data_IF_705002776682
#
_entry.id   IF_705002776682
#
_cell.length_a   1.000
_cell.length_b   1.000
_cell.length_c   1.000
_cell.angle_alpha   90.00
_cell.angle_beta   90.00
_cell.angle_gamma   90.00
#
_symmetry.space_group_name_H-M   'P 1'
#
loop_
_entity.id
_entity.type
_entity.pdbx_description
1 polymer ?
#
# COMPACT_ATOMS: atom_id res chain seq x y z
N UNK A 1 -6.56 -39.15 48.68
CA UNK A 1 -6.33 -38.05 48.17
C UNK A 1 -6.36 -37.62 46.98
N UNK A 2 -7.47 -36.67 46.38
CA UNK A 2 -8.01 -36.48 45.24
C UNK A 2 -6.93 -35.23 44.80
N UNK A 3 -6.35 -35.70 43.42
CA UNK A 3 -5.53 -35.11 42.42
C UNK A 3 -6.58 -33.54 41.98
N UNK A 4 -5.98 -32.37 42.13
CA UNK A 4 -7.35 -31.42 41.15
C UNK A 4 -6.14 -30.96 40.39
N UNK A 5 -6.34 -31.37 38.93
CA UNK A 5 -5.42 -30.80 38.08
C UNK A 5 -6.11 -29.80 37.33
N UNK A 6 -4.90 -28.57 37.45
CA UNK A 6 -5.60 -27.23 37.37
C UNK A 6 -5.25 -26.91 36.29
N UNK A 7 -6.00 -26.96 35.24
CA UNK A 7 -5.55 -26.69 33.44
C UNK A 7 -5.29 -25.21 33.45
N UNK A 8 -3.91 -25.04 33.34
CA UNK A 8 -3.42 -23.54 33.24
C UNK A 8 -4.61 -23.12 31.36
N UNK A 9 -5.36 -22.24 31.53
CA UNK A 9 -5.17 -22.23 29.97
C UNK A 9 -4.30 -20.57 29.43
N UNK A 10 -3.54 -20.94 28.66
CA UNK A 10 -2.98 -20.18 27.92
C UNK A 10 -3.71 -19.12 26.96
N UNK A 11 -4.08 -17.70 27.81
CA UNK A 11 -4.12 -16.96 26.64
C UNK A 11 -3.44 -16.14 26.16
N UNK A 12 -3.53 -16.77 24.13
CA UNK A 12 -2.56 -16.47 23.45
C UNK A 12 -3.01 -14.32 23.29
N UNK A 13 -2.14 -14.30 22.96
CA UNK A 13 -2.75 -12.61 22.78
C UNK A 13 -3.27 -12.27 21.91
N UNK A 14 -4.15 -12.09 22.00
CA UNK A 14 -5.35 -11.41 21.14
C UNK A 14 -3.95 -10.01 20.03
N UNK A 15 -3.73 -10.74 18.59
CA UNK A 15 -3.14 -9.77 17.47
C UNK A 15 -4.61 -8.61 17.54
N UNK A 16 -4.54 -7.22 17.70
CA UNK A 16 -5.12 -6.34 17.39
C UNK A 16 -5.51 -6.28 15.61
N UNK A 17 -6.96 -6.80 15.08
CA UNK A 17 -6.99 -6.09 13.74
C UNK A 17 -6.63 -5.09 13.02
N UNK A 18 -5.56 -5.07 11.86
CA UNK A 18 -5.44 -3.95 11.47
C UNK A 18 -6.38 -3.10 10.98
N UNK A 19 -6.38 -1.72 11.24
CA UNK A 19 -7.58 -0.76 10.20
C UNK A 19 -7.90 -0.64 9.17
N UNK A 20 -8.79 -1.35 8.77
CA UNK A 20 -8.92 -1.55 7.12
C UNK A 20 -9.64 -0.24 6.52
N UNK A 21 -8.10 -0.36 5.03
CA UNK A 21 -8.21 0.96 4.79
C UNK A 21 -9.24 1.20 3.13
N UNK A 22 -8.87 0.01 2.88
CA UNK A 22 -9.78 -0.74 1.54
C UNK A 22 -9.63 -1.66 1.68
N UNK A 23 -10.75 -3.15 1.08
CA UNK A 23 -10.69 -4.18 0.71
C UNK A 23 -10.82 -4.44 -0.80
N UNK A 24 -11.36 -3.69 -1.52
CA UNK A 24 -11.23 -3.38 -3.27
C UNK A 24 -12.82 -3.95 -3.39
N UNK A 25 -13.60 -3.98 -2.08
CA UNK A 25 -15.42 -4.26 -1.97
C UNK A 25 -15.99 -3.25 -3.46
N UNK A 26 -16.80 -3.46 -3.80
CA UNK A 26 -17.98 -2.57 -4.58
C UNK A 26 -17.31 -1.22 -4.14
N UNK A 27 -17.46 -0.50 -5.31
CA UNK A 27 -17.07 0.84 -5.46
C UNK A 27 -15.77 1.42 -5.32
N UNK A 28 -15.12 0.26 -5.48
CA UNK A 28 -13.44 0.59 -5.36
C UNK A 28 -12.95 1.88 -6.54
N UNK A 29 -13.28 1.57 -7.23
CA UNK A 29 -13.18 2.20 -8.74
C UNK A 29 -13.72 3.59 -8.55
N UNK A 30 -14.53 4.25 -7.50
CA UNK A 30 -14.48 5.82 -6.83
C UNK A 30 -13.59 5.89 -6.61
N UNK A 31 -13.02 5.10 -5.56
CA UNK A 31 -12.02 5.73 -4.75
C UNK A 31 -10.66 5.33 -5.39
N UNK A 32 -10.20 4.49 -6.03
CA UNK A 32 -8.37 4.60 -6.52
C UNK A 32 -8.81 5.16 -7.76
N UNK A 33 -7.76 5.91 -8.32
CA UNK A 33 -7.49 6.63 -9.27
C UNK A 33 -6.35 6.48 -9.97
N UNK A 34 -5.94 5.79 -11.12
CA UNK A 34 -5.02 5.24 -12.25
C UNK A 34 -4.42 6.89 -12.12
N UNK A 35 -3.18 6.77 -12.59
CA UNK A 35 -2.31 8.01 -12.77
C UNK A 35 -1.06 7.17 -13.40
N UNK A 36 -0.24 7.96 -14.57
CA UNK A 36 1.12 7.44 -14.64
C UNK A 36 1.88 8.87 -14.96
N UNK A 37 2.83 8.39 -15.39
CA UNK A 37 3.93 9.11 -15.76
C UNK A 37 3.74 10.50 -16.95
N UNK A 38 2.37 9.75 -17.89
CA UNK A 38 2.35 10.94 -18.83
C UNK A 38 1.71 12.44 -18.19
N UNK A 39 1.59 12.25 -17.48
CA UNK A 39 0.64 13.11 -16.97
C UNK A 39 2.25 14.48 -16.71
N UNK A 40 3.16 14.04 -16.84
CA UNK A 40 4.49 15.06 -16.84
C UNK A 40 5.30 14.41 -18.20
N UNK A 41 4.70 13.79 -19.13
CA UNK A 41 5.52 13.90 -20.37
C UNK A 41 6.39 12.39 -20.29
N UNK A 42 6.87 11.81 -19.49
CA UNK A 42 6.74 10.61 -19.03
C UNK A 42 6.00 9.35 -20.35
N UNK A 43 6.05 8.44 -20.71
CA UNK A 43 5.75 7.30 -21.70
C UNK A 43 5.49 5.55 -20.73
N UNK A 44 5.65 5.84 -19.75
CA UNK A 44 4.90 4.26 -19.07
C UNK A 44 3.46 4.59 -19.34
N UNK A 45 2.99 3.21 -19.53
CA UNK A 45 1.75 2.87 -19.78
C UNK A 45 1.24 1.72 -19.20
N UNK A 46 -0.45 1.95 -19.13
CA UNK A 46 -0.86 0.57 -18.37
C UNK A 46 -2.40 1.20 -17.89
N UNK A 47 -2.68 0.86 -16.73
CA UNK A 47 -4.31 0.93 -16.14
C UNK A 47 -4.27 0.09 -14.85
N UNK A 48 -5.32 -0.05 -14.25
CA UNK A 48 -6.05 0.07 -12.80
C UNK A 48 -7.52 -1.19 -13.30
N UNK A 49 -7.86 -2.01 -12.48
CA UNK A 49 -8.96 -2.68 -12.96
C UNK A 49 -9.26 -3.27 -11.10
N UNK A 50 -10.26 -3.83 -11.26
CA UNK A 50 -10.68 -4.71 -10.46
C UNK A 50 -10.84 -6.37 -10.95
N UNK A 51 -10.51 -7.38 -9.70
CA UNK A 51 -10.71 -8.83 -9.96
C UNK A 51 -11.42 -9.59 -9.22
N UNK A 52 -12.12 -10.25 -9.17
CA UNK A 52 -12.60 -11.28 -8.30
C UNK A 52 -12.10 -12.73 -8.55
N UNK A 53 -11.78 -13.14 -7.65
CA UNK A 53 -11.16 -14.65 -7.31
C UNK A 53 -11.87 -15.20 -6.13
N UNK A 54 -12.88 -16.37 -5.88
CA UNK A 54 -13.00 -17.05 -4.67
C UNK A 54 -14.02 -16.26 -4.16
N UNK A 55 -14.72 -15.35 -4.68
CA UNK A 55 -15.51 -13.96 -3.85
C UNK A 55 -14.91 -12.94 -3.11
N UNK A 56 -12.96 -13.39 -3.24
CA UNK A 56 -12.53 -11.83 -2.63
C UNK A 56 -12.33 -10.77 -3.84
N UNK A 57 -12.78 -9.73 -3.92
CA UNK A 57 -11.96 -8.33 -4.85
C UNK A 57 -10.81 -8.00 -4.43
N UNK A 58 -10.01 -7.64 -5.38
CA UNK A 58 -9.09 -7.32 -5.13
C UNK A 58 -8.48 -6.54 -6.51
N UNK A 59 -7.73 -5.26 -6.18
CA UNK A 59 -7.18 -4.36 -7.48
C UNK A 59 -6.27 -4.62 -8.26
N UNK A 60 -6.04 -4.61 -9.34
CA UNK A 60 -4.95 -5.20 -10.27
C UNK A 60 -4.12 -3.43 -10.73
N UNK A 61 -3.14 -3.53 -10.78
CA UNK A 61 -2.24 -2.87 -11.40
C UNK A 61 -1.39 -3.52 -12.57
N UNK A 62 -1.74 -2.62 -13.60
CA UNK A 62 -0.82 -3.80 -14.81
C UNK A 62 -0.23 -2.35 -15.73
N UNK A 63 0.66 -2.60 -16.39
CA UNK A 63 1.64 -1.71 -17.07
C UNK A 63 3.30 -2.19 -17.21
N UNK A 64 3.70 -0.92 -18.33
CA UNK A 64 5.07 -0.80 -18.64
C UNK A 64 5.01 0.22 -18.16
N UNK A 65 6.20 0.07 -17.15
CA UNK A 65 7.00 0.98 -16.58
C UNK A 65 8.14 1.81 -17.06
N UNK A 66 8.53 2.94 -17.71
CA UNK A 66 9.58 3.41 -18.56
C UNK A 66 10.35 4.52 -17.67
N UNK A 67 11.46 4.36 -17.40
CA UNK A 67 12.24 5.82 -17.19
C UNK A 67 12.55 6.80 -18.17
N UNK A 68 12.08 6.75 -19.49
CA UNK A 68 12.35 7.50 -20.59
C UNK A 68 11.62 8.38 -20.26
N UNK A 69 12.17 9.69 -20.71
CA UNK A 69 11.90 11.38 -20.54
C UNK A 69 11.38 11.81 -19.31
N UNK A 70 12.46 11.50 -18.09
CA UNK A 70 12.09 11.28 -16.63
C UNK A 70 11.01 11.47 -15.96
N UNK A 71 10.21 10.13 -17.09
CA UNK A 71 9.23 9.53 -16.55
C UNK A 71 9.77 8.02 -15.29
N UNK A 72 8.72 7.24 -15.62
CA UNK A 72 9.52 5.81 -14.16
C UNK A 72 7.98 5.49 -13.33
N UNK A 73 6.70 5.96 -13.34
CA UNK A 73 5.54 5.41 -12.72
C UNK A 73 4.54 4.76 -13.24
N UNK A 74 3.78 4.14 -13.00
CA UNK A 74 2.32 3.96 -13.08
C UNK A 74 2.04 3.84 -11.60
N UNK A 75 0.81 4.22 -11.08
CA UNK A 75 0.07 4.04 -9.55
C UNK A 75 -1.71 4.18 -10.10
N UNK A 76 -1.99 3.66 -8.54
CA UNK A 76 -3.27 3.36 -7.88
C UNK A 76 -3.34 4.28 -6.94
N UNK A 77 -3.85 5.63 -6.81
CA UNK A 77 -4.28 6.29 -5.67
C UNK A 77 -5.51 6.74 -5.04
N UNK A 78 -5.34 6.88 -3.64
CA UNK A 78 -6.56 7.01 -2.68
C UNK A 78 -6.49 8.43 -1.71
N UNK A 79 -7.51 9.70 -1.81
CA UNK A 79 -7.65 10.13 -0.52
C UNK A 79 -8.17 9.51 0.99
N UNK A 80 -6.85 9.49 1.64
CA UNK A 80 -8.10 8.88 3.11
C UNK A 80 -9.42 9.41 3.30
N UNK A 81 -10.17 8.28 3.45
CA UNK A 81 -11.71 9.58 4.23
C UNK A 81 -11.89 9.35 5.42
N UNK A 82 -10.51 9.13 6.56
CA UNK A 82 -10.70 9.31 7.58
C UNK A 82 -8.58 9.42 8.18
N UNK A 83 -8.67 10.06 9.23
CA UNK A 83 -7.32 9.62 9.73
C UNK A 83 -6.94 8.59 10.48
N UNK A 84 -5.38 7.86 9.93
CA UNK A 84 -4.99 7.08 10.06
C UNK A 84 -5.12 6.91 11.86
N UNK A 85 -5.17 5.99 12.16
CA UNK A 85 -5.16 5.79 14.07
C UNK A 85 -3.43 6.56 14.65
N UNK A 86 -3.47 7.11 15.31
CA UNK A 86 -2.40 7.92 16.71
C UNK A 86 -1.47 6.50 16.61
N UNK A 87 -1.69 5.90 16.96
CA UNK A 87 -0.74 4.46 17.83
C UNK A 87 -0.86 3.52 16.34
N UNK A 88 -1.04 3.55 15.34
CA UNK A 88 -0.58 2.28 13.99
C UNK A 88 0.88 2.91 14.06
N UNK A 89 1.26 1.72 13.71
CA UNK A 89 2.69 1.58 13.29
C UNK A 89 3.60 1.60 12.24
N UNK A 90 2.16 1.23 11.00
CA UNK A 90 2.93 0.72 9.85
C UNK A 90 1.36 0.65 8.72
N UNK A 91 1.95 0.37 7.52
CA UNK A 91 0.89 0.16 6.72
C UNK A 91 0.41 -1.39 6.22
N UNK A 92 0.00 -2.22 6.31
CA UNK A 92 0.11 -3.30 6.22
C UNK A 92 -0.96 -3.23 5.16
N UNK A 93 -0.83 -4.87 3.98
CA UNK A 93 -1.55 -4.98 2.74
C UNK A 93 -1.06 -6.48 2.71
N UNK A 94 -2.29 -7.35 1.87
CA UNK A 94 -2.40 -8.37 1.17
C UNK A 94 -2.16 -8.26 -0.58
N UNK A 95 -1.17 -8.76 -0.63
CA UNK A 95 -0.99 -8.99 -2.39
C UNK A 95 -0.24 -10.16 -3.08
N UNK A 96 -0.23 -10.20 -4.05
CA UNK A 96 0.32 -11.23 -4.90
C UNK A 96 0.87 -10.34 -6.22
N UNK A 97 2.07 -10.47 -6.71
CA UNK A 97 2.57 -10.17 -8.19
C UNK A 97 3.73 -10.88 -9.05
N UNK A 98 3.92 -10.26 -9.74
CA UNK A 98 5.18 -10.80 -10.60
C UNK A 98 6.66 -11.02 -10.30
N UNK A 99 6.96 -10.65 -8.70
CA UNK A 99 7.86 -10.60 -8.57
C UNK A 99 9.23 -9.57 -8.57
N UNK A 100 8.39 -8.70 -9.10
CA UNK A 100 9.06 -7.35 -9.19
C UNK A 100 8.86 -5.92 -7.84
N UNK A 101 9.76 -5.19 -7.52
CA UNK A 101 9.42 -4.15 -6.39
C UNK A 101 8.43 -3.00 -6.57
N UNK A 102 7.45 -3.09 -5.39
CA UNK A 102 6.25 -2.24 -5.51
C UNK A 102 6.72 -1.08 -4.55
N UNK A 103 5.85 0.04 -4.18
CA UNK A 103 6.21 1.26 -3.02
C UNK A 103 4.58 1.83 -2.56
N UNK A 104 5.15 1.83 -1.79
CA UNK A 104 3.72 2.60 -1.10
C UNK A 104 4.14 4.34 -0.71
N UNK A 105 3.22 5.09 -1.15
CA UNK A 105 3.57 6.32 -1.45
C UNK A 105 2.69 6.65 -0.50
N UNK A 106 3.14 7.57 0.54
CA UNK A 106 2.24 8.29 1.11
C UNK A 106 2.12 10.01 1.30
N UNK A 107 0.96 10.51 1.28
CA UNK A 107 1.09 12.32 1.03
C UNK A 107 0.62 12.62 2.80
N UNK A 108 1.22 13.53 3.15
CA UNK A 108 0.48 14.11 4.49
C UNK A 108 0.41 15.46 4.28
N UNK A 109 -0.61 15.78 5.04
CA UNK A 109 -0.99 17.48 5.23
C UNK A 109 0.51 18.62 4.91
N UNK A 110 2.01 18.02 5.41
CA UNK A 110 3.03 18.53 4.64
C UNK A 110 3.49 18.64 3.49
N UNK A 111 2.65 17.78 2.67
CA UNK A 111 3.25 17.37 0.93
C UNK A 111 2.74 18.26 0.40
N UNK A 112 3.06 19.31 -0.01
CA UNK A 112 2.94 20.69 -0.50
C UNK A 112 2.77 20.28 -2.42
N UNK A 113 3.72 19.33 -2.88
CA UNK A 113 4.46 19.21 -4.17
C UNK A 113 3.99 17.99 -4.30
N UNK A 114 3.38 17.51 -5.86
CA UNK A 114 3.42 15.77 -6.74
C UNK A 114 4.90 15.69 -5.68
N UNK A 115 5.94 15.87 -5.70
CA UNK A 115 6.91 15.09 -6.06
C UNK A 115 7.66 15.19 -4.28
N UNK A 116 6.63 15.36 -3.27
CA UNK A 116 6.96 15.37 -1.70
C UNK A 116 5.72 13.99 -1.72
N UNK A 117 6.48 13.46 -1.00
CA UNK A 117 5.74 11.78 -0.71
C UNK A 117 6.74 11.18 0.55
N UNK A 118 6.21 10.13 1.34
CA UNK A 118 6.70 9.32 2.05
C UNK A 118 6.87 8.25 1.27
N UNK A 119 8.32 7.49 0.73
CA UNK A 119 7.62 5.91 0.58
C UNK A 119 8.40 5.16 1.22
N UNK A 120 7.98 3.72 1.45
CA UNK A 120 8.09 2.49 1.24
C UNK A 120 8.49 1.40 0.77
N UNK A 121 9.65 0.52 0.09
CA UNK A 121 8.88 -0.50 -0.71
C UNK A 121 8.61 -1.90 -0.23
N UNK A 122 8.09 -2.71 -1.02
CA UNK A 122 7.81 -4.08 -1.03
C UNK A 122 8.37 -4.86 -2.53
N UNK A 123 8.67 -6.29 -2.07
CA UNK A 123 8.56 -7.08 -3.02
C UNK A 123 7.65 -7.80 -3.18
N UNK A 124 6.60 -8.08 -4.63
CA UNK A 124 5.91 -8.73 -4.58
C UNK A 124 6.38 -10.59 -5.18
N UNK A 125 5.71 -11.21 -4.65
CA UNK A 125 5.63 -12.86 -4.83
C UNK A 125 4.57 -13.54 -5.54
N UNK A 126 4.20 -14.31 -6.22
CA UNK A 126 3.56 -15.14 -7.65
C UNK A 126 2.36 -15.68 -6.44
N UNK A 127 2.70 -15.77 -5.14
CA UNK A 127 1.53 -15.82 -4.25
C UNK A 127 1.13 -14.65 -3.56
N UNK A 128 -0.47 -14.96 -3.00
CA UNK A 128 -0.50 -14.01 -1.50
C UNK A 128 0.21 -14.42 -0.49
N UNK A 129 0.78 -13.03 -0.22
CA UNK A 129 1.29 -12.78 0.93
C UNK A 129 0.62 -11.67 1.73
N UNK A 130 0.84 -11.43 3.04
CA UNK A 130 0.87 -10.05 3.44
C UNK A 130 2.45 -9.46 4.12
N UNK A 131 2.62 -8.21 4.02
CA UNK A 131 3.78 -7.40 4.18
C UNK A 131 3.07 -5.96 5.05
N UNK A 132 4.00 -5.89 5.95
CA UNK A 132 3.94 -4.97 6.71
C UNK A 132 5.35 -4.10 7.03
N UNK A 133 4.79 -2.74 6.42
CA UNK A 133 5.90 -1.55 6.25
C UNK A 133 5.35 -0.55 7.39
N UNK A 134 7.00 -0.78 8.46
CA UNK A 134 6.77 0.25 9.77
C UNK A 134 6.97 1.19 8.90
N UNK A 135 6.10 2.28 10.15
CA UNK A 135 6.92 3.77 9.41
C UNK A 135 8.58 4.10 9.32
N UNK A 136 9.10 3.09 10.05
CA UNK A 136 10.89 3.48 9.74
C UNK A 136 11.61 3.43 8.68
N UNK A 137 10.43 2.83 7.99
CA UNK A 137 10.81 1.62 6.02
C UNK A 137 10.69 3.12 5.10
N UNK A 138 9.74 4.04 5.88
CA UNK A 138 9.26 5.14 5.17
C UNK A 138 10.05 6.31 4.98
N UNK A 139 10.76 6.86 3.78
CA UNK A 139 11.53 7.63 2.98
C UNK A 139 11.37 8.54 2.70
N UNK A 140 11.34 9.82 3.31
CA UNK A 140 10.71 11.38 2.90
C UNK A 140 11.53 11.68 1.52
N UNK A 141 10.95 12.22 0.83
CA UNK A 141 11.35 12.56 -0.81
C UNK A 141 11.02 13.96 -1.27
N UNK A 142 11.55 14.80 -1.63
CA UNK A 142 11.28 16.10 -2.44
C UNK A 142 11.50 17.32 -1.12
N UNK A 143 12.83 16.92 -0.06
CA UNK A 143 12.82 17.58 1.45
C UNK A 143 11.77 17.73 2.14
N UNK A 144 10.90 16.92 2.28
CA UNK A 144 9.79 16.20 3.41
C UNK A 144 10.80 15.90 4.71
N UNK A 145 10.22 16.59 5.94
CA UNK A 145 10.60 16.03 7.43
C UNK A 145 10.90 14.64 7.46
N UNK A 146 11.99 13.83 7.87
CA UNK A 146 12.09 12.32 7.84
C UNK A 146 10.77 12.27 9.06
N UNK A 147 10.19 12.70 9.52
CA UNK A 147 9.30 12.26 10.48
C UNK A 147 7.71 13.02 9.96
N UNK A 148 6.59 11.93 10.21
CA UNK A 148 5.59 12.65 10.43
C UNK A 148 4.53 11.90 11.33
N UNK A 149 3.32 12.38 11.60
CA UNK A 149 2.57 11.61 12.53
C UNK A 149 1.32 11.07 11.19
N UNK A 150 0.83 9.59 11.99
CA UNK A 150 -0.02 9.03 10.95
C UNK A 150 -1.48 9.76 10.95
N UNK A 151 -1.84 10.21 11.51
CA UNK A 151 -2.97 11.45 11.69
C UNK A 151 -2.71 12.40 10.84
N UNK A 152 -1.47 12.42 10.31
CA UNK A 152 -1.24 13.74 9.16
C UNK A 152 -1.11 12.82 8.16
N UNK A 153 -1.09 11.53 7.57
CA UNK A 153 -0.98 11.15 6.36
C UNK A 153 -3.08 11.54 5.95
N UNK A 154 -2.83 11.96 4.07
CA UNK A 154 -4.03 12.61 3.72
C UNK A 154 -4.30 11.68 2.37
N UNK A 155 -3.29 10.54 1.51
CA UNK A 155 -3.32 10.04 0.99
C UNK A 155 -2.60 8.90 0.75
N UNK A 156 -2.77 7.47 0.09
CA UNK A 156 -1.99 6.59 -0.15
C UNK A 156 -1.99 6.21 -1.57
N UNK A 157 -0.65 5.64 -2.10
CA UNK A 157 -0.80 5.24 -3.58
C UNK A 157 0.05 4.03 -3.26
N UNK A 158 -0.30 3.26 -4.27
CA UNK A 158 0.60 2.10 -4.82
C UNK A 158 1.13 1.99 -6.01
N UNK A 159 2.72 2.04 -6.32
CA UNK A 159 3.25 2.24 -7.64
C UNK A 159 3.97 1.44 -7.31
N UNK A 160 4.26 1.28 -9.05
CA UNK A 160 4.87 0.80 -10.01
C UNK A 160 6.46 1.70 -10.60
N UNK A 161 7.33 1.86 -9.88
CA UNK A 161 8.17 3.38 -9.58
C UNK A 161 9.74 3.01 -9.71
N UNK A 162 10.24 3.78 -10.62
CA UNK A 162 12.04 3.97 -10.60
C UNK A 162 12.92 3.06 -11.54
N UNK A 163 12.39 2.12 -12.40
CA UNK A 163 12.74 1.00 -13.27
C UNK A 163 12.24 0.85 -14.33
N UNK A 164 12.47 0.37 -15.31
CA UNK A 164 11.78 -0.55 -16.89
C UNK A 164 11.49 -1.60 -16.74
N UNK A 165 10.23 -2.07 -16.33
CA UNK A 165 9.66 -3.06 -16.31
C UNK A 165 8.34 -3.23 -16.55
N UNK A 166 7.82 -4.64 -16.81
CA UNK A 166 6.28 -4.92 -17.25
C UNK A 166 5.49 -4.90 -15.48
N UNK A 167 4.68 -3.90 -14.98
CA UNK A 167 4.08 -4.29 -13.44
C UNK A 167 3.09 -5.07 -14.02
N UNK A 168 2.82 -6.20 -12.96
CA UNK A 168 1.92 -7.01 -13.00
C UNK A 168 1.82 -7.39 -10.88
N UNK A 169 0.60 -6.44 -10.45
CA UNK A 169 0.64 -6.49 -8.63
C UNK A 169 -1.35 -7.20 -8.78
N UNK A 170 -1.54 -7.58 -8.06
CA UNK A 170 -3.12 -7.89 -7.08
C UNK A 170 -2.88 -7.12 -5.77
N UNK A 171 -3.86 -7.08 -5.11
CA UNK A 171 -3.92 -6.20 -3.72
C UNK A 171 -5.56 -6.27 -3.42
N UNK A 172 -6.07 -7.46 -2.54
CA UNK A 172 -7.25 -7.79 -2.04
C UNK A 172 -7.55 -6.94 -0.58
N UNK A 173 -6.32 -6.44 -0.05
CA UNK A 173 -6.66 -5.67 1.07
C UNK A 173 -5.18 -4.74 1.61
N UNK A 174 -5.96 -3.72 1.82
CA UNK A 174 -4.71 -2.37 2.51
C UNK A 174 -5.51 -2.10 4.13
N UNK A 175 -4.64 -1.72 4.98
CA UNK A 175 -4.68 -1.47 6.52
C UNK A 175 -3.83 -0.90 6.89
N UNK A 176 -4.30 0.14 8.03
CA UNK A 176 -2.93 0.44 9.07
C UNK A 176 -2.57 -0.72 10.27
N UNK A 177 -1.36 -0.47 10.09
CA UNK A 177 -0.79 -2.01 11.18
C UNK A 177 -1.07 -0.87 12.69
N UNK A 178 -0.92 -1.90 13.66
CA UNK A 178 -1.27 -1.65 14.97
C UNK A 178 0.35 -2.03 15.49
#
# INVERSE_FOLDING_TARGET
MKMVLILLLLAAPAMAEPMLIDDFSTGAEDRWRYTSDRVMGGISDGGAGLGVEDGISFAQLRGTVSTANNGGFIQIRQDLASPLPKDATGITLRMRGNGETYYIHLRSSASRRPWQYYQAAFKSTENWQQVTLLWSAFEPQGGLEARFSPEDIRSLGIVAYGADYEAALDIDWIGAAD
#
